data_IF_691400146408
#
_entry.id   IF_691400146408
#
_cell.length_a   1.000
_cell.length_b   1.000
_cell.length_c   1.000
_cell.angle_alpha   90.00
_cell.angle_beta   90.00
_cell.angle_gamma   90.00
#
_symmetry.space_group_name_H-M   'P 1'
#
loop_
_entity.id
_entity.type
_entity.pdbx_description
1 polymer ?
#
# COMPACT_ATOMS: atom_id res chain seq x y z
N UNK A 1 0.50 0.06 -0.80
CA UNK A 1 1.57 -1.49 0.00
C UNK A 1 2.77 -1.62 0.14
N UNK A 2 3.38 -1.51 -1.15
CA UNK A 2 5.21 -1.76 -1.29
C UNK A 2 5.91 -0.91 -0.19
N UNK A 3 5.56 0.93 -0.45
CA UNK A 3 6.31 1.44 0.76
C UNK A 3 6.45 1.07 2.21
N UNK A 4 4.93 0.87 2.78
CA UNK A 4 4.89 0.07 4.20
C UNK A 4 5.57 -0.73 4.33
N UNK A 5 5.67 -2.15 3.45
CA UNK A 5 6.66 -3.38 3.64
C UNK A 5 7.72 -2.88 3.08
N UNK A 6 8.87 -1.88 2.59
CA UNK A 6 9.63 -1.52 2.78
C UNK A 6 10.13 -0.92 3.44
N UNK A 7 9.65 -0.20 4.04
CA UNK A 7 9.74 0.68 5.54
C UNK A 7 10.43 -0.14 7.06
N UNK A 8 9.44 -1.07 7.01
CA UNK A 8 9.41 -2.64 7.80
C UNK A 8 11.10 -3.46 7.06
N UNK A 9 11.32 -3.52 6.36
CA UNK A 9 12.75 -3.88 5.54
C UNK A 9 12.59 -5.58 6.02
N UNK A 10 11.18 -5.47 5.82
CA UNK A 10 11.20 -7.16 5.75
C UNK A 10 9.68 -7.47 5.31
N UNK A 11 9.23 -8.88 5.31
CA UNK A 11 7.75 -9.30 4.36
C UNK A 11 7.47 -10.18 5.23
N UNK A 12 6.24 -10.27 6.53
CA UNK A 12 5.49 -11.79 6.51
C UNK A 12 5.73 -12.33 5.83
N UNK A 13 5.39 -13.89 5.92
CA UNK A 13 4.87 -15.54 4.65
C UNK A 13 3.56 -14.93 4.34
N UNK A 14 3.21 -14.42 5.21
CA UNK A 14 1.21 -14.12 4.60
C UNK A 14 0.48 -12.53 4.03
N UNK A 15 0.22 -11.76 3.72
CA UNK A 15 -0.34 -11.29 3.72
C UNK A 15 -1.63 -10.98 3.53
N UNK A 16 -2.49 -11.17 4.80
CA UNK A 16 -4.15 -10.82 4.56
C UNK A 16 -4.81 -9.55 4.41
N UNK A 17 -5.22 -9.31 3.47
CA UNK A 17 -6.18 -8.41 2.28
C UNK A 17 -7.72 -8.66 2.50
N UNK A 18 -8.44 -7.73 2.36
CA UNK A 18 -9.68 -7.25 2.00
C UNK A 18 -10.27 -7.96 0.87
N UNK A 19 -11.69 -7.98 0.62
CA UNK A 19 -12.13 -8.41 -1.18
C UNK A 19 -12.20 -6.69 -1.80
N UNK A 20 -10.99 -6.19 -1.85
CA UNK A 20 -11.37 -4.92 -2.50
C UNK A 20 -10.98 -5.26 -3.97
N UNK A 21 -11.50 -4.47 -4.57
CA UNK A 21 -11.73 -4.53 -6.30
C UNK A 21 -10.29 -4.69 -6.76
N UNK A 22 -9.68 -4.04 -6.40
CA UNK A 22 -8.10 -4.04 -7.16
C UNK A 22 -7.24 -5.35 -6.84
N UNK A 23 -7.48 -6.33 -5.94
CA UNK A 23 -6.69 -6.89 -5.36
C UNK A 23 -7.21 -8.42 -5.34
N UNK A 24 -8.67 -8.56 -5.05
CA UNK A 24 -9.33 -9.52 -4.46
C UNK A 24 -10.83 -9.58 -4.91
N UNK A 25 -11.25 -8.14 -5.57
CA UNK A 25 -13.00 -8.48 -6.06
C UNK A 25 -13.67 -9.42 -6.49
N UNK A 26 -13.39 -10.28 -7.55
CA UNK A 26 -13.32 -11.04 -7.94
C UNK A 26 -13.08 -12.76 -6.79
N UNK A 27 -12.83 -12.79 -5.72
CA UNK A 27 -12.66 -13.60 -4.55
C UNK A 27 -11.50 -14.48 -5.45
N UNK A 28 -10.66 -14.02 -6.55
CA UNK A 28 -9.48 -14.60 -6.76
C UNK A 28 -8.03 -13.28 -6.54
N UNK A 29 -7.10 -13.40 -6.50
CA UNK A 29 -6.48 -12.37 -6.16
C UNK A 29 -5.51 -12.05 -7.68
N UNK A 30 -5.82 -10.94 -7.96
CA UNK A 30 -5.34 -10.88 -8.98
C UNK A 30 -4.17 -10.40 -9.65
N UNK A 31 -3.81 -10.77 -11.32
CA UNK A 31 -2.60 -10.57 -11.54
C UNK A 31 -1.25 -10.02 -10.95
N UNK A 32 -1.78 -8.98 -11.13
CA UNK A 32 -0.56 -7.93 -10.67
C UNK A 32 -0.20 -7.96 -9.15
N UNK A 33 -1.37 -8.05 -8.23
CA UNK A 33 -0.72 -8.22 -6.93
C UNK A 33 -0.35 -10.14 -6.87
N UNK A 34 -0.71 -11.12 -7.43
CA UNK A 34 0.19 -12.26 -7.43
C UNK A 34 1.26 -12.32 -8.32
N UNK A 35 1.93 -11.91 -9.15
CA UNK A 35 3.25 -11.01 -9.24
C UNK A 35 4.20 -10.57 -8.28
N UNK A 36 3.41 -9.36 -7.49
CA UNK A 36 3.81 -8.93 -6.06
C UNK A 36 4.20 -9.58 -5.09
N UNK A 37 3.58 -10.56 -4.67
CA UNK A 37 3.44 -11.49 -4.12
C UNK A 37 4.63 -12.63 -4.54
N UNK A 38 4.66 -13.36 -5.78
CA UNK A 38 5.46 -13.62 -5.99
C UNK A 38 6.93 -13.03 -5.86
N UNK A 39 6.96 -12.02 -6.09
CA UNK A 39 8.62 -11.25 -5.95
C UNK A 39 9.20 -11.37 -4.61
N UNK A 40 8.05 -11.29 -3.59
CA UNK A 40 8.41 -11.05 -2.00
C UNK A 40 8.62 -12.64 -1.42
N UNK A 41 7.97 -13.34 -2.01
CA UNK A 41 7.92 -14.63 -1.90
C UNK A 41 7.15 -15.24 -0.70
N UNK A 42 5.75 -13.94 -0.34
CA UNK A 42 4.81 -13.98 0.32
C UNK A 42 3.58 -14.63 -0.46
N UNK A 43 2.41 -14.72 0.37
CA UNK A 43 1.28 -15.12 0.30
C UNK A 43 0.25 -14.74 -0.07
N UNK A 44 -0.12 -13.53 -0.19
CA UNK A 44 -2.00 -13.00 -0.06
C UNK A 44 -2.93 -13.64 -0.28
N UNK A 45 -3.58 -13.37 0.70
CA UNK A 45 -4.85 -14.51 1.63
C UNK A 45 -5.82 -13.21 1.51
N UNK A 46 -6.89 -13.80 0.88
CA UNK A 46 -7.93 -12.71 1.14
C UNK A 46 -9.00 -13.39 1.73
N UNK A 47 -9.44 -12.53 2.93
CA UNK A 47 -10.19 -11.97 3.68
C UNK A 47 -11.27 -12.98 3.14
N UNK A 48 -12.01 -14.78 4.49
CA UNK A 48 -12.97 -15.40 3.74
C UNK A 48 -14.16 -14.55 4.56
N UNK A 49 -14.95 -14.81 3.46
CA UNK A 49 -16.84 -14.38 3.70
C UNK A 49 -16.93 -14.57 5.12
N UNK A 50 -17.52 -13.74 5.73
CA UNK A 50 -18.19 -13.76 7.24
C UNK A 50 -17.24 -14.12 7.91
N UNK A 51 -15.43 -14.21 8.16
CA UNK A 51 -14.65 -14.28 9.05
C UNK A 51 -14.54 -13.24 10.10
N UNK A 52 -15.34 -13.28 10.99
CA UNK A 52 -15.32 -12.39 12.43
C UNK A 52 -13.61 -12.21 13.14
N UNK A 53 -12.90 -12.69 12.98
CA UNK A 53 -11.66 -12.69 13.45
C UNK A 53 -10.72 -11.80 12.50
N UNK A 54 -10.73 -12.12 11.30
CA UNK A 54 -10.28 -10.70 10.05
C UNK A 54 -10.46 -9.87 10.21
N UNK A 55 -12.02 -9.43 10.37
CA UNK A 55 -12.39 -8.39 10.91
C UNK A 55 -12.46 -7.55 11.94
N UNK A 56 -12.79 -8.37 13.06
CA UNK A 56 -12.13 -8.01 14.11
C UNK A 56 -10.96 -7.39 14.17
N UNK A 57 -9.84 -7.79 13.52
CA UNK A 57 -8.57 -7.40 13.88
C UNK A 57 -8.73 -5.51 12.93
N UNK A 58 -9.06 -5.65 11.62
CA UNK A 58 -9.23 -4.51 11.20
C UNK A 58 -10.27 -3.51 11.47
N UNK A 59 -10.93 -3.73 12.60
CA UNK A 59 -11.69 -2.87 13.20
C UNK A 59 -11.32 -2.58 14.54
N UNK A 60 -10.78 -3.09 15.62
CA UNK A 60 -9.67 -2.93 16.58
C UNK A 60 -8.88 -2.24 15.93
N UNK A 61 -8.00 -2.06 14.82
CA UNK A 61 -7.04 -1.21 14.86
C UNK A 61 -7.83 0.18 13.83
N UNK A 62 -9.04 0.23 13.41
CA UNK A 62 -9.37 1.48 13.03
C UNK A 62 -9.99 2.24 14.38
N UNK A 63 -11.17 1.60 15.35
CA UNK A 63 -11.16 1.94 16.69
C UNK A 63 -10.34 2.66 17.49
N UNK A 64 -9.09 1.67 17.35
CA UNK A 64 -7.90 2.42 18.33
C UNK A 64 -7.16 3.66 17.62
N UNK A 65 -7.37 4.03 16.38
CA UNK A 65 -7.22 4.92 15.48
C UNK A 65 -8.50 6.30 15.91
N UNK A 66 -9.19 5.62 15.86
CA UNK A 66 -10.52 6.66 16.21
C UNK A 66 -10.93 7.44 17.69
N UNK A 67 -10.60 6.07 18.89
CA UNK A 67 -10.47 6.95 20.07
C UNK A 67 -8.71 7.48 20.79
N UNK A 68 -7.69 7.34 19.73
CA UNK A 68 -6.40 7.48 20.41
C UNK A 68 -6.03 8.16 19.71
N UNK A 69 -5.91 8.49 18.31
CA UNK A 69 -5.71 9.34 17.53
C UNK A 69 -6.33 10.61 17.01
N UNK A 70 -7.52 10.12 16.41
CA UNK A 70 -8.71 11.13 15.86
C UNK A 70 -9.01 12.01 16.39
N UNK A 71 -9.48 11.43 18.29
CA UNK A 71 -10.28 12.71 19.00
C UNK A 71 -9.21 13.97 19.28
N UNK A 72 -9.98 15.15 18.87
CA UNK A 72 -9.60 16.60 19.21
C UNK A 72 -8.36 16.87 18.02
N UNK A 73 -8.06 16.16 17.60
CA UNK A 73 -7.23 16.89 16.24
C UNK A 73 -7.55 17.36 15.05
N UNK A 74 -6.94 18.64 14.19
CA UNK A 74 -7.56 18.57 12.86
C UNK A 74 -6.63 18.66 12.10
N UNK A 75 -7.20 18.27 10.71
CA UNK A 75 -6.05 18.15 9.36
C UNK A 75 -6.61 19.38 8.54
N UNK A 76 -5.23 20.28 8.49
CA UNK A 76 -4.93 21.41 7.01
C UNK A 76 -5.02 20.74 5.94
N UNK A 77 -4.24 19.24 6.00
CA UNK A 77 -4.66 18.99 4.07
C UNK A 77 -3.99 16.97 4.48
N UNK A 78 -4.19 16.60 3.71
CA UNK A 78 -4.14 14.96 3.64
C UNK A 78 -2.13 14.62 3.85
N UNK A 79 -1.72 15.59 3.53
CA UNK A 79 -0.11 15.75 3.99
C UNK A 79 -0.25 16.03 5.60
N UNK A 80 -0.64 16.77 6.12
CA UNK A 80 -0.69 17.20 7.51
C UNK A 80 -1.18 16.04 8.16
N UNK A 81 -2.09 15.40 7.71
CA UNK A 81 -2.62 13.90 9.01
C UNK A 81 -1.78 13.28 8.65
N UNK A 82 -0.97 12.88 7.56
CA UNK A 82 -0.01 11.43 7.58
C UNK A 82 1.22 12.41 8.32
N UNK A 83 1.92 13.71 8.19
CA UNK A 83 3.21 13.85 9.55
C UNK A 83 2.48 13.95 10.55
N UNK A 84 1.18 13.66 11.27
CA UNK A 84 0.31 13.89 12.73
C UNK A 84 0.08 12.52 12.84
N UNK A 85 -0.27 11.26 11.99
CA UNK A 85 0.02 10.11 12.02
C UNK A 85 1.69 9.63 12.39
N UNK A 86 2.40 10.19 11.85
CA UNK A 86 3.75 9.80 11.85
C UNK A 86 4.04 9.70 13.59
N UNK A 87 4.11 11.17 13.52
CA UNK A 87 4.57 11.59 14.97
C UNK A 87 3.97 10.81 15.77
N UNK A 88 2.42 10.64 16.16
CA UNK A 88 2.02 10.02 16.55
C UNK A 88 2.34 8.52 17.12
N UNK A 89 2.12 7.86 16.01
CA UNK A 89 3.21 6.01 15.64
C UNK A 89 4.55 6.04 16.90
N UNK A 90 5.26 7.34 16.24
CA UNK A 90 6.43 7.68 17.14
C UNK A 90 6.01 6.65 18.70
N UNK A 91 5.32 7.71 19.53
CA UNK A 91 4.77 7.28 20.69
C UNK A 91 4.00 6.23 20.91
N UNK A 92 3.12 6.22 20.10
CA UNK A 92 1.89 5.02 20.67
C UNK A 92 2.83 3.33 20.25
N UNK A 93 3.89 3.04 19.50
CA UNK A 93 4.49 1.88 19.46
C UNK A 93 5.52 1.88 21.00
N UNK A 94 5.54 3.32 21.18
CA UNK A 94 6.30 3.15 22.53
C UNK A 94 6.01 3.18 23.75
N UNK A 95 4.37 2.43 23.81
CA UNK A 95 3.54 2.45 24.97
C UNK A 95 3.01 0.72 24.98
N UNK A 96 3.37 0.19 26.45
CA UNK A 96 2.47 -0.70 26.81
C UNK A 96 1.01 -1.14 26.33
N UNK A 97 0.49 -1.41 25.27
CA UNK A 97 -0.21 -1.76 24.45
C UNK A 97 -0.92 -3.04 25.72
N UNK A 98 -2.38 -2.95 26.49
CA UNK A 98 -2.76 -3.98 27.54
C UNK A 98 -2.99 -5.01 26.64
N UNK A 99 -3.81 -5.34 25.38
CA UNK A 99 -4.05 -6.27 24.49
C UNK A 99 -3.22 -6.97 24.07
N UNK A 100 -1.70 -6.45 23.87
CA UNK A 100 -0.73 -7.53 23.41
C UNK A 100 0.11 -7.44 24.63
N UNK A 101 -0.26 -7.00 25.72
CA UNK A 101 0.67 -7.93 26.63
C UNK A 101 2.06 -6.90 27.17
N UNK A 102 2.31 -5.75 25.78
CA UNK A 102 3.97 -5.22 26.04
C UNK A 102 3.86 -4.09 25.12
N UNK A 103 5.42 -3.12 24.67
CA UNK A 103 5.53 -2.75 23.85
C UNK A 103 5.38 -2.90 22.13
N UNK A 104 4.45 -2.20 21.38
CA UNK A 104 4.78 -3.02 20.03
C UNK A 104 6.17 -2.90 19.14
N UNK A 105 6.74 -1.92 19.66
CA UNK A 105 7.93 -2.23 19.40
C UNK A 105 9.21 -2.84 20.02
N UNK A 106 9.11 -3.55 20.90
CA UNK A 106 9.58 -4.32 21.79
C UNK A 106 9.38 -6.17 21.08
N UNK A 107 7.64 -5.89 20.47
CA UNK A 107 7.11 -7.17 20.21
C UNK A 107 7.67 -7.49 18.58
N UNK A 108 8.14 -6.48 17.89
CA UNK A 108 7.99 -6.39 16.61
C UNK A 108 9.74 -7.31 16.57
N UNK A 109 10.65 -7.07 16.93
CA UNK A 109 11.97 -7.92 17.31
C UNK A 109 11.85 -9.58 17.19
N UNK A 110 10.99 -9.46 18.04
CA UNK A 110 9.83 -11.10 17.93
C UNK A 110 9.83 -11.46 16.27
N UNK A 111 8.83 -10.66 15.79
CA UNK A 111 8.12 -10.59 14.96
C UNK A 111 9.30 -10.89 13.44
N UNK A 112 10.25 -9.99 13.36
CA UNK A 112 11.02 -9.69 12.54
C UNK A 112 11.87 -11.13 12.16
N UNK A 113 12.75 -11.71 13.60
CA UNK A 113 13.09 -13.08 13.37
C UNK A 113 11.85 -14.36 12.32
N UNK A 114 11.28 -14.00 12.16
CA UNK A 114 9.89 -14.74 11.71
C UNK A 114 9.77 -14.51 9.94
N UNK A 115 10.01 -13.22 9.70
CA UNK A 115 9.73 -12.76 8.53
C UNK A 115 10.94 -12.85 7.75
N UNK A 116 10.71 -12.81 6.43
CA UNK A 116 11.74 -12.88 5.29
C UNK A 116 12.16 -11.21 4.43
N UNK A 117 13.38 -11.11 4.80
CA UNK A 117 14.23 -10.33 4.29
C UNK A 117 13.55 -9.83 2.99
N UNK A 118 13.46 -8.95 2.49
CA UNK A 118 13.25 -8.24 1.41
C UNK A 118 14.39 -8.56 0.29
N UNK A 119 13.36 -9.19 -1.15
CA UNK A 119 14.33 -9.49 -2.92
C UNK A 119 15.15 -8.23 -2.65
N UNK A 120 16.23 -8.41 -3.23
CA UNK A 120 17.36 -7.43 -4.09
C UNK A 120 16.97 -6.68 -5.39
N UNK A 121 15.32 -7.27 -5.94
CA UNK A 121 14.67 -6.78 -6.73
C UNK A 121 13.00 -6.43 -6.13
N UNK A 122 13.13 -4.89 -6.43
CA UNK A 122 11.19 -4.44 -6.07
C UNK A 122 10.62 -4.93 -6.81
N UNK A 123 8.87 -5.18 -6.55
CA UNK A 123 8.26 -5.81 -6.83
C UNK A 123 7.32 -4.82 -7.78
N UNK A 124 7.12 -5.72 -9.43
CA UNK A 124 6.21 -4.71 -9.65
C UNK A 124 4.96 -3.92 -9.60
N UNK A 125 5.09 -2.66 -9.38
CA UNK A 125 4.57 -1.89 -8.59
C UNK A 125 3.71 -0.68 -9.29
N UNK A 126 2.79 0.10 -9.47
CA UNK A 126 2.13 0.52 -10.02
C UNK A 126 1.41 0.26 -10.95
N UNK A 127 0.70 1.14 -12.12
CA UNK A 127 -0.31 0.82 -13.13
C UNK A 127 0.67 0.81 -14.19
N UNK A 128 0.68 -0.36 -14.81
CA UNK A 128 1.50 0.04 -16.39
C UNK A 128 0.73 0.19 -17.16
N UNK A 129 0.03 0.98 -18.10
CA UNK A 129 -0.65 0.65 -19.05
C UNK A 129 0.09 1.13 -20.54
N UNK A 130 -0.44 0.25 -21.72
CA UNK A 130 0.22 0.75 -22.85
C UNK A 130 -1.15 1.61 -23.64
N UNK A 131 -1.51 2.53 -23.77
CA UNK A 131 -1.99 3.74 -24.38
C UNK A 131 -1.92 4.65 -25.61
N UNK A 132 -2.64 4.73 -26.43
CA UNK A 132 -2.60 4.94 -28.06
C UNK A 132 -2.70 6.52 -27.96
N UNK A 133 -3.36 7.62 -27.29
CA UNK A 133 -2.94 8.83 -26.89
C UNK A 133 -3.26 8.97 -25.45
N UNK A 134 -2.05 9.97 -25.15
CA UNK A 134 -1.84 10.67 -23.65
C UNK A 134 -2.72 12.08 -23.90
N UNK A 135 -4.25 12.01 -23.17
CA UNK A 135 -5.36 13.31 -22.79
C UNK A 135 -5.11 13.65 -21.64
N UNK A 136 -4.32 12.19 -20.23
CA UNK A 136 -4.82 12.93 -19.41
C UNK A 136 -4.27 11.38 -18.41
N UNK A 137 -3.19 11.66 -17.52
CA UNK A 137 -2.45 11.02 -16.64
C UNK A 137 -3.59 10.35 -15.69
N UNK A 138 -3.90 9.35 -15.68
CA UNK A 138 -4.84 8.41 -14.85
C UNK A 138 -4.12 8.87 -13.42
N UNK A 139 -4.78 9.65 -12.63
CA UNK A 139 -4.34 9.58 -10.45
C UNK A 139 -5.72 9.13 -10.31
N UNK A 140 -5.26 8.65 -8.81
CA UNK A 140 -6.64 7.53 -8.47
C UNK A 140 -7.82 8.83 -7.96
N UNK A 141 -8.92 9.10 -8.97
CA UNK A 141 -10.24 9.87 -8.79
C UNK A 141 -9.51 11.15 -9.43
N UNK A 142 -8.51 11.49 -10.27
CA UNK A 142 -8.02 12.99 -10.48
C UNK A 142 -7.35 12.71 -11.73
N UNK A 143 -8.03 13.08 -12.84
CA UNK A 143 -7.61 13.02 -14.35
C UNK A 143 -6.24 14.64 -14.08
N UNK A 144 -5.39 14.46 -13.91
CA UNK A 144 -4.09 15.46 -13.96
C UNK A 144 -3.90 15.26 -15.59
N UNK A 145 -4.06 16.64 -15.86
CA UNK A 145 -3.37 16.84 -17.65
C UNK A 145 -1.88 16.63 -17.41
N UNK A 146 -1.11 15.90 -17.83
CA UNK A 146 0.14 15.82 -18.07
C UNK A 146 0.42 16.03 -19.19
N UNK A 147 1.31 17.57 -19.23
CA UNK A 147 1.93 18.16 -20.91
C UNK A 147 2.75 16.44 -21.68
N UNK A 148 2.00 16.13 -22.56
CA UNK A 148 2.81 14.60 -23.06
C UNK A 148 3.41 15.47 -24.06
N UNK A 149 5.03 15.22 -24.52
CA UNK A 149 5.78 15.65 -25.39
C UNK A 149 4.90 15.78 -26.90
N UNK A 150 4.78 17.10 -27.60
CA UNK A 150 4.29 16.92 -28.96
C UNK A 150 4.23 15.79 -29.56
N UNK A 151 6.13 15.33 -29.67
CA UNK A 151 6.16 14.41 -30.92
C UNK A 151 5.34 12.43 -30.30
N UNK A 152 5.13 12.70 -28.92
CA UNK A 152 4.06 11.29 -28.51
C UNK A 152 2.76 11.20 -29.07
N UNK A 153 2.34 12.37 -29.95
CA UNK A 153 1.08 12.14 -30.35
C UNK A 153 0.97 11.86 -31.02
N UNK A 154 -0.13 10.77 -30.98
CA UNK A 154 -0.48 9.71 -31.84
C UNK A 154 0.14 8.32 -31.48
N UNK A 155 0.75 8.35 -31.44
CA UNK A 155 1.94 7.19 -30.79
C UNK A 155 1.29 6.35 -29.38
N UNK A 156 1.42 5.46 -29.69
CA UNK A 156 1.40 4.05 -28.28
C UNK A 156 2.80 4.11 -27.44
N UNK A 157 2.52 4.42 -26.03
CA UNK A 157 3.22 4.91 -25.01
C UNK A 157 3.01 4.13 -24.39
N UNK A 158 3.86 3.95 -23.32
CA UNK A 158 4.17 2.86 -21.37
C UNK A 158 4.09 4.02 -21.02
N UNK A 159 2.62 4.03 -19.72
CA UNK A 159 2.73 4.57 -18.59
C UNK A 159 3.07 3.95 -17.45
N UNK A 160 3.61 4.26 -16.49
CA UNK A 160 4.08 3.58 -15.35
C UNK A 160 3.47 4.78 -14.38
N UNK A 161 2.60 4.74 -13.76
CA UNK A 161 2.01 5.25 -12.50
C UNK A 161 2.26 4.54 -11.05
N UNK A 162 2.81 5.53 -10.07
CA UNK A 162 2.98 5.64 -8.95
C UNK A 162 2.07 6.73 -8.12
N UNK A 163 1.68 6.52 -6.42
CA UNK A 163 0.83 7.46 -5.81
C UNK A 163 1.58 8.88 -6.00
N UNK A 164 2.55 8.68 -6.18
CA UNK A 164 3.61 10.03 -6.20
C UNK A 164 4.22 10.44 -7.78
N UNK A 165 4.07 9.50 -8.59
CA UNK A 165 4.65 10.10 -10.07
C UNK A 165 4.08 9.54 -10.77
N UNK A 166 4.05 9.77 -12.01
CA UNK A 166 3.89 9.40 -13.37
C UNK A 166 4.42 9.54 -14.23
N UNK A 167 5.48 8.41 -14.75
CA UNK A 167 6.72 8.44 -15.78
C UNK A 167 5.72 7.49 -17.40
N UNK A 168 6.01 8.53 -18.94
CA UNK A 168 5.52 7.94 -19.38
C UNK A 168 6.60 7.63 -20.58
N UNK A 169 6.55 6.39 -20.73
CA UNK A 169 8.00 5.88 -22.02
C UNK A 169 7.70 5.81 -23.36
N UNK A 170 8.12 6.32 -24.16
CA UNK A 170 7.71 6.35 -25.50
C UNK A 170 8.65 4.89 -26.42
N UNK A 171 8.00 4.48 -27.04
CA UNK A 171 9.42 3.44 -27.74
C UNK A 171 10.19 4.45 -28.64
N UNK A 172 11.14 4.51 -28.04
CA UNK A 172 12.50 4.71 -29.22
C UNK A 172 13.79 5.56 -28.79
N UNK A 173 13.67 5.97 -27.13
CA UNK A 173 14.43 6.82 -26.45
C UNK A 173 13.92 6.94 -24.79
#
# INVERSE_FOLDING_TARGET
MWQLISDVGRVTRTLVWDRESAIGGTGRVSAPAAAFAGTLATRIRLAPPRDPEFKGLVERNNGYFETSFLPGRRFASPHDFNRQVGDWLTRANTRTVRAIGGRPVDLLEGDYAAMTPLPPLDPPIGLAARVHRVVACIDADVVVPCEADPQVIGRFVDVAATPDKVIVYCAGH
#
